data_IF_320264053093
#
_entry.id   IF_320264053093
#
_cell.length_a   1.000
_cell.length_b   1.000
_cell.length_c   1.000
_cell.angle_alpha   90.00
_cell.angle_beta   90.00
_cell.angle_gamma   90.00
#
_symmetry.space_group_name_H-M   'P 1'
#
loop_
_entity.id
_entity.type
_entity.pdbx_description
1 polymer ?
#
# COMPACT_ATOMS: atom_id res chain seq x y z
N UNK A 1 22.75 36.12 36.43
CA UNK A 1 24.26 35.56 36.35
C UNK A 1 24.60 35.21 38.42
N UNK A 2 25.21 34.30 38.57
CA UNK A 2 25.85 33.89 39.41
C UNK A 2 25.07 32.96 40.81
N UNK A 3 25.57 32.38 41.69
CA UNK A 3 26.05 31.18 41.13
C UNK A 3 25.92 30.04 42.10
N UNK A 4 25.92 28.77 41.94
CA UNK A 4 26.19 28.00 42.83
C UNK A 4 26.10 27.82 44.61
N UNK A 5 26.17 25.93 44.93
CA UNK A 5 27.09 25.11 45.94
C UNK A 5 26.68 24.94 46.93
N UNK A 6 25.96 24.39 47.51
CA UNK A 6 26.17 22.68 48.22
C UNK A 6 26.93 23.20 49.89
N UNK A 7 25.93 22.65 50.71
CA UNK A 7 26.72 21.96 51.89
C UNK A 7 26.04 20.59 52.14
N UNK A 8 26.90 19.12 52.56
CA UNK A 8 27.02 18.16 52.73
C UNK A 8 26.73 17.97 54.06
N UNK A 9 26.12 16.68 54.90
CA UNK A 9 26.37 16.09 55.62
C UNK A 9 26.07 14.63 55.76
N UNK A 10 26.55 14.02 56.45
CA UNK A 10 27.09 12.87 56.20
C UNK A 10 26.33 11.67 56.98
N UNK A 11 26.15 10.05 56.24
CA UNK A 11 26.28 8.78 56.57
C UNK A 11 25.10 8.43 56.97
N UNK A 12 24.44 7.42 56.71
CA UNK A 12 24.67 5.67 57.34
C UNK A 12 23.26 5.07 56.92
N UNK A 13 23.93 4.02 56.25
CA UNK A 13 23.54 2.84 55.23
C UNK A 13 22.05 1.75 56.37
N UNK A 14 20.90 2.17 55.33
CA UNK A 14 20.33 1.20 55.50
C UNK A 14 20.12 0.28 54.55
N UNK A 15 19.58 -1.26 55.28
CA UNK A 15 19.62 -2.40 54.78
C UNK A 15 18.35 -2.70 53.69
N UNK A 16 18.10 -2.72 52.64
CA UNK A 16 17.24 -3.26 51.52
C UNK A 16 15.76 -4.30 52.70
N UNK A 17 14.70 -3.20 52.36
CA UNK A 17 13.50 -3.74 52.54
C UNK A 17 13.04 -4.60 51.64
N UNK A 18 13.13 -6.22 52.07
CA UNK A 18 11.81 -6.85 51.30
C UNK A 18 10.43 -6.79 50.81
N UNK A 19 10.15 -6.58 49.58
CA UNK A 19 9.06 -7.08 49.02
C UNK A 19 7.87 -8.18 49.27
N UNK A 20 7.16 -8.01 49.96
CA UNK A 20 6.70 -9.43 50.35
C UNK A 20 5.13 -9.23 49.39
N UNK A 21 4.46 -10.60 48.66
CA UNK A 21 4.10 -10.91 47.32
C UNK A 21 2.72 -10.11 47.54
N UNK A 22 2.14 -9.05 47.17
CA UNK A 22 1.30 -8.38 47.18
C UNK A 22 0.31 -8.49 45.86
N UNK A 23 -0.87 -9.71 45.28
CA UNK A 23 -1.90 -9.38 44.54
C UNK A 23 -1.23 -9.58 43.43
N UNK A 24 -2.64 -11.08 42.77
CA UNK A 24 -2.12 -10.71 41.33
C UNK A 24 -3.23 -9.63 40.71
N UNK A 25 -2.62 -9.23 39.78
CA UNK A 25 -3.41 -8.29 38.92
C UNK A 25 -4.43 -8.87 38.04
N UNK A 26 -5.51 -8.58 38.04
CA UNK A 26 -6.56 -8.91 36.96
C UNK A 26 -6.19 -8.88 35.67
N UNK A 27 -6.00 -10.27 35.06
CA UNK A 27 -6.15 -10.87 33.46
C UNK A 27 -5.53 -9.39 33.02
N UNK A 28 -4.39 -8.90 32.14
CA UNK A 28 -4.21 -8.42 30.83
C UNK A 28 -4.49 -9.32 29.91
N UNK A 29 -5.74 -9.08 29.13
CA UNK A 29 -6.41 -9.64 28.00
C UNK A 29 -4.84 -10.24 27.73
N UNK A 30 -4.66 -11.34 26.99
CA UNK A 30 -3.11 -11.98 26.67
C UNK A 30 -3.38 -11.51 25.36
N UNK A 31 -2.56 -10.70 24.66
CA UNK A 31 -2.56 -10.10 23.36
C UNK A 31 -2.40 -10.77 22.24
N UNK A 32 -3.44 -11.74 21.92
CA UNK A 32 -2.99 -12.62 20.52
C UNK A 32 -1.93 -11.98 19.95
N UNK A 33 -0.80 -12.55 19.56
CA UNK A 33 -0.17 -12.45 18.37
C UNK A 33 -0.27 -12.37 16.92
N UNK A 34 -0.38 -10.55 16.48
CA UNK A 34 -1.10 -10.28 15.81
C UNK A 34 -1.28 -11.63 14.93
N UNK A 35 -2.34 -11.73 14.05
CA UNK A 35 -2.17 -13.06 13.22
C UNK A 35 -1.03 -12.85 11.63
N UNK A 36 -0.41 -13.97 11.37
CA UNK A 36 0.54 -13.85 10.61
C UNK A 36 0.56 -12.64 9.68
N UNK A 37 -0.18 -12.30 9.00
CA UNK A 37 -1.10 -12.11 7.86
C UNK A 37 -0.78 -10.26 7.98
N UNK A 38 -0.82 -9.88 9.62
CA UNK A 38 -0.61 -8.54 10.35
C UNK A 38 0.95 -7.95 10.22
N UNK A 39 1.61 -9.08 9.93
CA UNK A 39 3.27 -8.58 10.14
C UNK A 39 4.08 -7.64 9.47
N UNK A 40 3.03 -7.65 7.95
CA UNK A 40 3.58 -6.78 6.75
C UNK A 40 2.28 -6.00 6.08
N UNK A 41 2.34 -4.66 6.58
CA UNK A 41 1.73 -3.96 5.56
C UNK A 41 1.71 -3.93 4.11
N UNK A 42 1.03 -4.17 3.41
CA UNK A 42 0.92 -4.34 2.19
C UNK A 42 0.55 -2.86 1.41
N UNK A 43 1.17 -1.99 1.17
CA UNK A 43 0.52 -0.85 0.25
C UNK A 43 0.24 -1.52 -1.40
N UNK A 44 0.27 -0.13 -1.91
CA UNK A 44 0.04 -0.14 -3.39
C UNK A 44 1.18 -0.67 -4.04
N UNK A 45 2.52 0.52 -3.91
CA UNK A 45 3.23 0.27 -3.87
C UNK A 45 4.31 -0.95 -4.24
N UNK A 46 4.35 -1.70 -2.91
CA UNK A 46 4.60 -2.74 -2.62
C UNK A 46 4.38 -3.86 -4.26
N UNK A 47 3.25 -3.58 -4.37
CA UNK A 47 2.56 -4.31 -5.40
C UNK A 47 2.55 -4.21 -6.91
N UNK A 48 2.43 -2.97 -7.18
CA UNK A 48 2.54 -1.79 -8.65
C UNK A 48 3.61 -1.79 -9.13
N UNK A 49 4.77 -1.28 -8.34
CA UNK A 49 6.16 -1.26 -8.93
C UNK A 49 6.97 -2.40 -9.71
N UNK A 50 7.13 -3.62 -8.63
CA UNK A 50 7.45 -4.64 -9.05
C UNK A 50 6.76 -4.94 -10.53
N UNK A 51 5.24 -4.82 -10.88
CA UNK A 51 4.12 -5.02 -11.78
C UNK A 51 5.37 -4.49 -13.15
N UNK A 52 5.09 -3.27 -12.89
CA UNK A 52 5.37 -2.51 -13.64
C UNK A 52 7.00 -2.55 -14.11
N UNK A 53 7.73 -2.63 -12.86
CA UNK A 53 9.26 -3.18 -13.53
C UNK A 53 9.47 -4.29 -14.41
N UNK A 54 8.63 -5.26 -13.90
CA UNK A 54 8.80 -6.40 -14.88
C UNK A 54 8.48 -6.54 -16.32
N UNK A 55 7.08 -5.40 -16.42
CA UNK A 55 6.60 -5.27 -17.86
C UNK A 55 7.42 -4.43 -18.29
N UNK A 56 8.48 -4.31 -17.85
CA UNK A 56 9.55 -2.97 -18.30
C UNK A 56 10.57 -3.81 -18.64
N UNK A 57 11.06 -5.06 -18.15
CA UNK A 57 11.98 -5.81 -17.93
C UNK A 57 12.54 -6.48 -19.20
N UNK A 58 13.45 -6.87 -19.93
CA UNK A 58 13.58 -7.85 -20.92
C UNK A 58 13.63 -8.96 -20.69
N UNK A 59 13.42 -9.14 -19.25
CA UNK A 59 13.58 -11.06 -18.73
C UNK A 59 12.03 -11.82 -19.66
N UNK A 60 11.38 -11.35 -19.82
CA UNK A 60 10.31 -11.88 -20.78
C UNK A 60 10.56 -12.36 -21.73
N UNK A 61 11.60 -11.60 -22.49
CA UNK A 61 12.05 -12.53 -23.76
C UNK A 61 13.55 -12.70 -23.77
N UNK A 62 14.16 -12.12 -22.81
CA UNK A 62 15.68 -13.24 -21.95
C UNK A 62 15.33 -14.41 -21.45
N UNK A 63 14.82 -14.59 -20.51
CA UNK A 63 14.66 -15.52 -19.37
C UNK A 63 13.39 -16.32 -19.09
N UNK A 64 12.46 -16.39 -20.05
CA UNK A 64 11.02 -16.45 -20.02
C UNK A 64 10.92 -17.31 -18.26
N UNK A 65 11.30 -18.62 -18.26
CA UNK A 65 11.60 -19.24 -17.06
C UNK A 65 11.54 -18.36 -15.37
N UNK A 66 12.55 -17.49 -15.81
CA UNK A 66 12.62 -16.30 -14.79
C UNK A 66 11.81 -15.54 -14.58
N UNK A 67 10.58 -14.74 -15.55
CA UNK A 67 9.61 -14.10 -15.64
C UNK A 67 8.82 -14.71 -15.23
N UNK A 68 8.59 -15.88 -15.41
CA UNK A 68 7.36 -16.41 -15.03
C UNK A 68 7.57 -16.68 -13.71
N UNK A 69 8.83 -16.79 -12.96
CA UNK A 69 8.80 -16.80 -11.51
C UNK A 69 8.74 -15.59 -10.50
N UNK A 70 8.87 -14.39 -11.69
CA UNK A 70 9.15 -13.56 -10.93
C UNK A 70 7.62 -12.59 -11.04
N UNK A 71 6.81 -13.11 -12.40
CA UNK A 71 5.58 -13.04 -12.05
C UNK A 71 4.55 -13.38 -11.33
N UNK A 72 5.40 -14.95 -10.43
CA UNK A 72 4.47 -15.62 -9.71
C UNK A 72 4.65 -14.43 -8.33
N UNK A 73 5.93 -14.03 -7.87
CA UNK A 73 5.95 -13.18 -6.73
C UNK A 73 5.13 -12.17 -6.42
N UNK A 74 5.35 -11.61 -7.75
CA UNK A 74 4.59 -10.43 -7.77
C UNK A 74 2.80 -10.45 -8.01
N UNK A 75 2.14 -11.58 -8.61
CA UNK A 75 1.00 -11.98 -8.43
C UNK A 75 0.47 -12.65 -7.11
N UNK A 76 1.50 -13.34 -6.50
CA UNK A 76 1.16 -13.86 -4.65
C UNK A 76 1.46 -12.34 -4.00
N UNK A 77 1.98 -11.23 -3.99
CA UNK A 77 2.05 -9.93 -3.30
C UNK A 77 0.89 -9.26 -3.83
N UNK A 78 0.14 -9.48 -5.32
CA UNK A 78 -1.24 -8.90 -4.73
C UNK A 78 -2.15 -9.69 -4.63
N UNK A 79 -2.38 -10.09 -4.46
CA UNK A 79 -3.17 -11.65 -3.78
C UNK A 79 -2.96 -11.67 -2.02
N UNK A 80 -1.71 -11.02 -1.87
CA UNK A 80 -1.61 -10.65 -0.29
C UNK A 80 -2.65 -9.69 0.21
N UNK A 81 -2.19 -8.54 -0.69
CA UNK A 81 -2.21 -7.15 -0.40
C UNK A 81 -4.60 -7.25 -0.48
N UNK A 82 -4.62 -7.86 -1.37
CA UNK A 82 -6.20 -8.42 -2.04
C UNK A 82 -7.01 -8.69 -0.30
N UNK A 83 -5.99 -9.97 0.23
CA UNK A 83 -6.40 -10.23 1.25
C UNK A 83 -6.80 -9.74 2.44
N UNK A 84 -5.80 -8.88 2.23
CA UNK A 84 -5.64 -7.70 3.60
C UNK A 84 -6.50 -6.59 3.71
N UNK A 85 -6.67 -6.28 2.08
CA UNK A 85 -7.69 -4.70 2.25
C UNK A 85 -9.13 -5.73 2.01
N UNK A 86 -9.63 -7.15 1.87
CA UNK A 86 -11.32 -7.26 2.01
C UNK A 86 -11.38 -8.01 3.56
N UNK A 87 -9.96 -8.42 4.59
CA UNK A 87 -9.71 -8.59 5.84
C UNK A 87 -10.14 -7.07 7.14
N UNK A 88 -9.62 -6.19 6.40
CA UNK A 88 -9.16 -4.82 7.46
C UNK A 88 -10.71 -4.12 6.87
N UNK A 89 -11.50 -4.41 5.53
CA UNK A 89 -12.39 -3.49 5.17
C UNK A 89 -13.32 -3.14 6.05
N UNK A 90 -13.26 -1.74 6.75
CA UNK A 90 -14.49 -1.09 6.83
C UNK A 90 -15.23 0.02 6.00
N UNK A 91 -14.72 0.06 4.75
CA UNK A 91 -14.99 0.96 3.92
C UNK A 91 -15.07 0.53 2.44
N UNK A 92 -16.26 1.10 2.01
CA UNK A 92 -15.71 0.74 -0.12
C UNK A 92 -14.78 0.86 -0.07
N UNK A 93 -14.08 1.81 0.11
CA UNK A 93 -12.38 2.00 -0.63
C UNK A 93 -11.61 0.50 -0.36
N UNK A 94 -11.78 0.27 0.76
CA UNK A 94 -10.59 -1.15 1.11
C UNK A 94 -11.13 -2.17 0.66
N UNK A 95 -12.33 -2.00 0.26
CA UNK A 95 -12.97 -3.14 -1.00
C UNK A 95 -12.66 -3.14 -2.08
N UNK A 96 -12.61 -1.88 -2.94
CA UNK A 96 -12.37 -1.59 -3.90
C UNK A 96 -10.91 -1.37 -3.93
N UNK A 97 -9.93 -1.34 -3.79
CA UNK A 97 -8.67 -1.61 -3.39
C UNK A 97 -8.10 -2.85 -3.24
N UNK A 98 -9.22 -3.91 -2.82
CA UNK A 98 -9.01 -5.51 -2.71
C UNK A 98 -9.33 -5.81 -4.11
N UNK A 99 -10.81 -5.47 -4.33
CA UNK A 99 -10.80 -5.83 -6.03
C UNK A 99 -9.67 -6.14 -7.09
N UNK A 100 -9.23 -4.44 -6.79
CA UNK A 100 -8.10 -3.99 -7.63
C UNK A 100 -6.79 -4.64 -7.51
N UNK A 101 -6.40 -5.13 -6.38
CA UNK A 101 -4.87 -5.64 -6.09
C UNK A 101 -5.59 -7.44 -6.39
N UNK A 102 -7.08 -8.07 -6.38
CA UNK A 102 -7.47 -9.13 -6.60
C UNK A 102 -7.34 -9.67 -7.96
N UNK A 103 -7.80 -8.66 -8.94
CA UNK A 103 -8.08 -8.35 -10.40
C UNK A 103 -6.25 -8.49 -11.17
N UNK A 104 -5.47 -7.73 -10.15
CA UNK A 104 -3.91 -7.87 -10.91
C UNK A 104 -3.76 -8.93 -10.67
N UNK A 105 -3.85 -9.80 -8.62
CA UNK A 105 -3.28 -11.40 -8.99
C UNK A 105 -3.68 -12.47 -9.92
N UNK A 106 -4.91 -11.95 -10.73
CA UNK A 106 -5.59 -12.81 -11.32
C UNK A 106 -5.05 -12.31 -12.66
N UNK A 107 -5.01 -11.54 -13.01
CA UNK A 107 -4.10 -11.19 -14.21
C UNK A 107 -2.81 -12.03 -14.31
N UNK A 108 -1.99 -11.25 -13.30
CA UNK A 108 -0.40 -11.91 -13.58
C UNK A 108 -0.98 -13.62 -13.69
N UNK A 109 -1.86 -14.38 -13.16
CA UNK A 109 -1.97 -15.38 -12.98
C UNK A 109 -2.58 -16.25 -13.95
N UNK A 110 -3.31 -15.42 -14.40
CA UNK A 110 -3.77 -15.72 -16.17
C UNK A 110 -2.74 -16.05 -17.50
N UNK A 111 -1.66 -15.64 -17.15
CA UNK A 111 -0.72 -15.80 -18.09
C UNK A 111 -0.48 -17.08 -18.01
N UNK A 112 -0.62 -17.86 -17.39
CA UNK A 112 -0.09 -19.49 -17.07
C UNK A 112 -1.27 -20.51 -17.78
N UNK A 113 -2.13 -19.61 -18.25
CA UNK A 113 -3.39 -20.63 -19.01
C UNK A 113 -3.21 -20.92 -20.04
N UNK A 114 -3.28 -22.23 -20.64
CA UNK A 114 -3.09 -22.48 -21.56
C UNK A 114 -4.30 -22.03 -22.75
N UNK A 115 -4.58 -21.38 -23.40
CA UNK A 115 -5.25 -20.82 -24.67
C UNK A 115 -5.92 -19.92 -24.08
N UNK A 116 -6.33 -18.74 -24.45
CA UNK A 116 -7.48 -17.79 -24.15
C UNK A 116 -7.21 -17.05 -22.43
N UNK A 117 -5.84 -16.95 -21.81
CA UNK A 117 -5.11 -16.31 -21.00
C UNK A 117 -5.26 -14.69 -21.50
N UNK A 118 -4.72 -14.56 -22.47
CA UNK A 118 -4.64 -13.20 -23.10
C UNK A 118 -5.83 -12.27 -22.91
N UNK A 119 -7.27 -13.04 -23.55
CA UNK A 119 -8.89 -12.57 -23.15
C UNK A 119 -8.71 -12.14 -21.70
N UNK A 120 -8.47 -13.03 -20.68
CA UNK A 120 -8.88 -13.10 -19.31
C UNK A 120 -8.02 -12.27 -18.76
N UNK A 121 -6.54 -12.03 -19.38
CA UNK A 121 -5.86 -11.29 -19.10
C UNK A 121 -6.44 -9.42 -19.03
N UNK A 122 -6.54 -9.49 -19.99
CA UNK A 122 -6.88 -7.89 -20.67
C UNK A 122 -8.54 -7.65 -19.85
N UNK A 123 -9.18 -8.68 -19.76
CA UNK A 123 -10.59 -8.46 -18.29
C UNK A 123 -10.31 -7.97 -17.11
N UNK A 124 -8.87 -8.51 -17.09
CA UNK A 124 -8.19 -8.39 -15.19
C UNK A 124 -7.87 -6.86 -14.99
N UNK A 125 -7.14 -6.62 -16.01
CA UNK A 125 -6.45 -5.30 -16.08
C UNK A 125 -7.53 -4.61 -16.46
N UNK A 126 -8.69 -4.65 -17.25
CA UNK A 126 -9.33 -3.64 -17.42
C UNK A 126 -10.37 -3.60 -16.19
N UNK A 127 -10.96 -4.47 -15.20
CA UNK A 127 -11.06 -4.47 -13.89
C UNK A 127 -10.40 -3.60 -13.20
N UNK A 128 -9.16 -4.24 -13.23
CA UNK A 128 -7.92 -3.03 -12.03
C UNK A 128 -8.42 -1.89 -12.10
N UNK A 129 -7.71 -1.38 -13.61
CA UNK A 129 -7.63 -0.21 -14.10
C UNK A 129 -9.28 0.67 -13.97
N UNK A 130 -10.27 -0.26 -13.78
CA UNK A 130 -11.50 0.98 -13.92
C UNK A 130 -11.90 1.23 -12.77
N UNK A 131 -10.98 0.15 -10.98
CA UNK A 131 -11.35 0.06 -9.85
C UNK A 131 -10.46 0.95 -9.34
N UNK A 132 -9.30 1.34 -9.74
CA UNK A 132 -8.16 2.39 -9.27
C UNK A 132 -8.81 3.76 -10.20
N UNK A 133 -9.08 3.99 -11.51
CA UNK A 133 -10.13 5.20 -11.87
C UNK A 133 -11.20 5.39 -11.09
N UNK A 134 -11.50 4.52 -10.54
CA UNK A 134 -13.19 4.90 -9.50
C UNK A 134 -12.45 5.34 -8.15
N UNK A 135 -11.64 4.47 -7.54
CA UNK A 135 -10.52 5.58 -6.12
C UNK A 135 -10.09 6.70 -6.66
N UNK A 136 -9.47 7.00 -7.28
CA UNK A 136 -9.29 8.34 -7.33
C UNK A 136 -9.72 9.38 -7.77
N UNK A 137 -11.55 9.06 -8.87
CA UNK A 137 -12.08 9.96 -8.85
C UNK A 137 -13.19 9.95 -7.44
N UNK A 138 -13.21 9.27 -6.64
CA UNK A 138 -13.73 9.33 -5.33
C UNK A 138 -13.11 10.16 -4.30
N UNK A 139 -11.90 10.04 -4.45
CA UNK A 139 -11.02 11.04 -4.09
C UNK A 139 -11.06 12.46 -3.94
N UNK A 140 -10.74 12.43 -5.35
CA UNK A 140 -11.51 13.77 -6.01
C UNK A 140 -12.47 14.52 -5.54
N UNK A 141 -13.62 13.71 -5.75
CA UNK A 141 -15.33 14.33 -5.27
C UNK A 141 -15.45 14.37 -4.36
N UNK A 142 -14.36 13.36 -3.30
CA UNK A 142 -14.54 13.83 -1.42
C UNK A 142 -14.18 15.15 -1.00
N UNK A 143 -12.92 14.75 -1.91
CA UNK A 143 -12.02 16.30 -1.37
C UNK A 143 -12.87 17.93 -2.06
N UNK A 144 -13.33 17.50 -2.89
CA UNK A 144 -14.03 18.79 -3.32
C UNK A 144 -15.40 19.11 -2.76
N UNK A 145 -15.89 18.11 -1.78
CA UNK A 145 -17.09 18.40 -0.86
C UNK A 145 -16.54 19.43 0.31
N UNK A 146 -15.47 19.21 0.15
CA UNK A 146 -14.77 19.86 1.65
C UNK A 146 -15.20 21.26 1.41
N UNK A 147 -14.94 22.35 2.84
CA UNK A 147 -14.95 23.56 2.61
C UNK A 147 -13.86 23.83 1.93
N UNK A 148 -12.79 23.77 2.80
CA UNK A 148 -11.65 23.86 2.17
C UNK A 148 -10.90 23.01 1.52
N UNK A 149 -10.97 22.45 0.44
CA UNK A 149 -10.11 21.02 -0.19
C UNK A 149 -8.62 21.29 0.03
N UNK A 150 -7.91 20.34 0.40
CA UNK A 150 -6.05 20.57 0.70
C UNK A 150 -5.69 20.10 -1.23
N UNK A 151 -5.04 20.75 -1.61
CA UNK A 151 -4.83 20.80 -3.21
C UNK A 151 -3.55 19.65 -3.06
N UNK A 152 -3.13 18.98 -2.49
CA UNK A 152 -2.33 17.98 -2.37
C UNK A 152 -3.08 16.62 -2.39
N UNK A 153 -4.54 16.35 -1.32
CA UNK A 153 -5.33 15.04 -1.65
C UNK A 153 -5.92 15.39 -3.21
N UNK A 154 -6.52 16.47 -3.52
CA UNK A 154 -6.68 16.28 -4.88
C UNK A 154 -5.88 15.97 -5.79
N UNK A 155 -4.56 16.39 -5.56
CA UNK A 155 -3.54 16.14 -6.91
C UNK A 155 -3.40 14.94 -7.06
N UNK A 156 -3.62 14.07 -5.05
CA UNK A 156 -3.20 12.84 -5.36
C UNK A 156 -4.17 11.88 -5.66
N UNK A 157 -5.61 12.33 -5.62
CA UNK A 157 -6.75 11.99 -6.39
C UNK A 157 -6.73 11.65 -7.99
N UNK A 158 -6.50 12.72 -8.19
CA UNK A 158 -5.92 13.18 -9.56
C UNK A 158 -4.88 12.31 -10.86
N UNK A 159 -3.63 12.03 -9.88
CA UNK A 159 -2.76 11.17 -9.57
C UNK A 159 -3.14 9.65 -10.09
N UNK A 160 -4.02 9.18 -8.87
CA UNK A 160 -4.72 7.77 -9.10
C UNK A 160 -5.59 7.90 -9.82
N UNK A 161 -6.33 8.66 -10.17
CA UNK A 161 -7.26 8.87 -11.72
C UNK A 161 -6.54 8.60 -12.59
N UNK A 162 -5.65 9.29 -12.88
CA UNK A 162 -4.92 9.10 -14.26
C UNK A 162 -4.10 7.78 -14.50
N UNK A 163 -3.70 7.27 -13.35
CA UNK A 163 -2.84 6.21 -12.83
C UNK A 163 -3.82 5.06 -13.73
N UNK A 164 -4.91 4.85 -13.01
CA UNK A 164 -6.26 4.43 -13.28
C UNK A 164 -6.50 3.96 -15.10
N UNK A 165 -6.90 5.07 -14.97
CA UNK A 165 -7.31 5.88 -16.63
C UNK A 165 -6.01 4.95 -17.72
N UNK A 166 -4.76 5.26 -17.13
CA UNK A 166 -4.04 5.11 -17.92
C UNK A 166 -3.64 3.23 -18.63
N UNK A 167 -4.15 2.61 -17.65
CA UNK A 167 -4.06 0.98 -17.19
C UNK A 167 -5.06 0.49 -18.89
N UNK A 168 -5.87 1.90 -19.61
CA UNK A 168 -6.52 1.06 -20.47
C UNK A 168 -5.97 0.97 -21.98
N UNK A 169 -4.93 2.05 -21.68
CA UNK A 169 -4.02 2.42 -23.20
C UNK A 169 -3.59 0.98 -23.83
N UNK A 170 -2.63 0.58 -23.17
CA UNK A 170 -2.22 -1.03 -23.74
C UNK A 170 -3.06 -1.95 -24.22
N UNK A 171 -4.31 -2.28 -23.40
CA UNK A 171 -5.39 -2.67 -23.86
C UNK A 171 -5.34 -2.50 -25.22
N UNK A 172 -6.03 -1.35 -25.52
CA UNK A 172 -6.31 -0.81 -26.97
C UNK A 172 -4.99 -0.53 -27.95
N UNK A 173 -3.48 -0.02 -27.39
CA UNK A 173 -2.67 0.43 -27.84
C UNK A 173 -1.32 -0.40 -27.54
N UNK A 174 -1.08 -1.72 -27.63
CA UNK A 174 -0.24 -2.40 -26.80
C UNK A 174 1.40 -1.91 -27.07
N UNK A 175 1.39 -0.81 -28.00
CA UNK A 175 2.93 -0.15 -27.84
C UNK A 175 3.16 1.09 -26.87
N UNK A 176 1.91 1.47 -26.18
CA UNK A 176 1.75 2.19 -25.43
C UNK A 176 2.26 1.69 -23.76
N UNK A 177 2.37 0.42 -23.45
CA UNK A 177 2.40 -0.35 -22.04
C UNK A 177 3.85 0.39 -21.66
N UNK A 178 4.94 0.51 -22.55
CA UNK A 178 6.28 1.09 -21.65
C UNK A 178 6.33 2.37 -21.03
N UNK A 179 5.30 3.79 -21.92
CA UNK A 179 5.01 4.69 -21.34
C UNK A 179 4.05 4.73 -20.15
N UNK A 180 3.37 3.66 -20.15
CA UNK A 180 2.27 3.71 -19.18
C UNK A 180 2.98 2.73 -18.18
N UNK A 181 3.57 2.57 -17.85
CA UNK A 181 4.03 1.59 -16.90
C UNK A 181 5.19 2.76 -16.13
N UNK A 182 5.91 3.41 -16.69
CA UNK A 182 6.93 4.75 -16.45
C UNK A 182 6.52 5.36 -15.48
N UNK A 183 4.91 6.09 -16.32
CA UNK A 183 3.92 6.69 -15.89
C UNK A 183 3.25 6.33 -14.59
N UNK A 184 3.08 5.14 -14.19
CA UNK A 184 2.43 4.17 -13.46
C UNK A 184 3.20 4.11 -11.70
N UNK A 185 4.65 4.12 -12.47
CA UNK A 185 5.84 3.99 -11.42
C UNK A 185 6.03 5.99 -10.85
N UNK A 186 6.09 6.71 -11.69
CA UNK A 186 6.11 7.96 -11.74
C UNK A 186 4.88 8.63 -10.33
N UNK A 187 3.48 7.97 -10.71
CA UNK A 187 2.17 8.50 -10.43
C UNK A 187 2.44 7.96 -8.58
N UNK A 188 2.76 6.38 -8.56
CA UNK A 188 3.15 6.24 -7.45
C UNK A 188 3.90 6.84 -6.57
N UNK A 189 5.49 7.16 -7.05
CA UNK A 189 6.67 7.49 -6.22
C UNK A 189 6.44 9.05 -5.61
N UNK A 190 5.63 9.72 -7.02
CA UNK A 190 5.20 10.99 -6.28
C UNK A 190 3.71 11.35 -5.30
N UNK A 191 2.84 10.34 -5.50
CA UNK A 191 2.03 10.28 -4.15
C UNK A 191 2.86 9.56 -2.65
N UNK A 192 3.83 8.81 -2.83
CA UNK A 192 4.50 8.59 -1.55
C UNK A 192 5.56 9.59 -1.30
N UNK A 193 6.05 10.47 -1.77
CA UNK A 193 6.28 11.75 -1.93
C UNK A 193 5.86 12.53 -0.85
N UNK A 194 4.57 12.75 -1.67
CA UNK A 194 3.03 14.11 -0.98
C UNK A 194 2.36 13.79 0.25
N UNK A 195 2.52 12.27 0.67
CA UNK A 195 1.96 11.44 2.14
C UNK A 195 2.48 12.04 2.95
N UNK A 196 3.47 12.46 3.26
CA UNK A 196 3.77 13.13 4.59
C UNK A 196 3.71 14.67 4.66
N UNK A 197 3.51 15.18 3.32
CA UNK A 197 3.12 16.29 3.71
C UNK A 197 1.91 16.60 3.45
N UNK A 198 0.72 15.44 3.06
CA UNK A 198 -0.59 15.68 3.05
C UNK A 198 -0.95 15.57 4.51
N UNK A 199 -0.58 14.92 5.32
CA UNK A 199 -0.41 14.45 6.65
C UNK A 199 -0.34 15.85 7.67
N UNK A 200 0.76 16.52 7.13
CA UNK A 200 1.03 17.78 8.08
C UNK A 200 0.27 18.46 7.34
N UNK A 201 -0.56 18.89 6.13
CA UNK A 201 -1.55 19.82 5.92
C UNK A 201 -2.81 20.15 7.13
N UNK A 202 -3.06 18.32 6.78
CA UNK A 202 -4.28 17.82 7.96
C UNK A 202 -4.40 18.42 9.27
N UNK A 203 -3.20 18.09 9.45
CA UNK A 203 -2.71 18.31 10.95
C UNK A 203 -3.00 20.19 11.46
N UNK A 204 -2.70 20.92 10.50
CA UNK A 204 -2.60 22.52 10.63
C UNK A 204 -3.82 22.91 9.96
N UNK A 205 -4.59 22.19 9.58
CA UNK A 205 -6.33 22.87 9.17
C UNK A 205 -7.34 22.63 9.92
#
# INVERSE_FOLDING_TARGET
MNIQSTRRFTNSPQRPAVPKPAGKSPSEPLQEPPPAWRAITLNEAVVEIPQSLLELSPLASQAPTAAAAVQVGVSGLAALRAVQCFHEAKSLEEVLEGVSSGALALAGGSTFLPGGGAALHNTLMFAHGATEFSLGTREIVEELRKERPAKLELAAGVLDAAKGASTFLPIFFPETGTAVNLFQIGAILTKTVMEPHMERSVQNS
#
